data_IF_519424581661
#
_entry.id   IF_519424581661
#
_cell.length_a   1.000
_cell.length_b   1.000
_cell.length_c   1.000
_cell.angle_alpha   90.00
_cell.angle_beta   90.00
_cell.angle_gamma   90.00
#
_symmetry.space_group_name_H-M   'P 1'
#
loop_
_entity.id
_entity.type
_entity.pdbx_description
1 polymer ?
#
# COMPACT_ATOMS: atom_id res chain seq x y z
N UNK A 1 -1.02 23.63 8.32
CA UNK A 1 -1.96 22.27 7.24
C UNK A 1 -2.56 21.66 8.23
N UNK A 2 -4.20 20.84 7.53
CA UNK A 2 -4.67 20.29 8.48
C UNK A 2 -3.40 18.88 9.02
N UNK A 3 -4.04 18.09 9.61
CA UNK A 3 -3.81 16.99 10.21
C UNK A 3 -4.70 16.14 9.78
N UNK A 4 -3.87 15.11 8.81
CA UNK A 4 -4.46 14.14 8.53
C UNK A 4 -4.60 12.75 9.07
N UNK A 5 -6.05 12.02 8.85
CA UNK A 5 -5.99 10.57 9.47
C UNK A 5 -5.34 9.62 8.66
N UNK A 6 -4.36 8.84 9.35
CA UNK A 6 -3.46 8.57 8.98
C UNK A 6 -4.40 6.56 9.47
N UNK A 7 -4.93 6.00 8.40
CA UNK A 7 -5.07 4.56 8.26
C UNK A 7 -4.10 3.45 7.90
N UNK A 8 -3.76 2.61 8.91
CA UNK A 8 -2.46 1.76 8.64
C UNK A 8 -1.28 2.43 9.30
N UNK A 9 -1.35 3.04 10.17
CA UNK A 9 0.14 3.79 10.86
C UNK A 9 0.54 2.99 11.69
N UNK A 10 0.31 1.45 11.87
CA UNK A 10 0.86 0.81 12.52
C UNK A 10 1.93 -0.21 11.43
N UNK A 11 1.68 -0.18 10.32
CA UNK A 11 2.34 -0.87 9.02
C UNK A 11 3.83 -0.29 8.77
N UNK A 12 4.48 -0.87 8.23
CA UNK A 12 5.74 -0.99 7.30
C UNK A 12 5.66 1.04 6.73
N UNK A 13 4.83 0.93 5.83
CA UNK A 13 5.28 2.69 5.31
C UNK A 13 4.40 3.38 6.47
N UNK A 14 3.30 3.61 6.98
CA UNK A 14 2.38 4.53 7.55
C UNK A 14 3.19 4.63 9.32
N UNK A 15 4.32 3.58 9.78
CA UNK A 15 5.12 4.15 10.69
C UNK A 15 5.80 4.88 10.69
N UNK A 16 6.72 4.73 9.00
CA UNK A 16 7.57 5.48 8.77
C UNK A 16 7.05 7.08 8.87
N UNK A 17 5.60 7.02 7.86
CA UNK A 17 5.46 7.96 7.60
C UNK A 17 4.70 8.98 8.68
N UNK A 18 3.85 8.68 9.89
CA UNK A 18 3.89 9.04 10.87
C UNK A 18 5.23 8.95 12.19
N UNK A 19 6.13 8.72 11.91
CA UNK A 19 7.54 9.18 12.36
C UNK A 19 7.82 10.12 11.63
N UNK A 20 7.84 10.29 10.49
CA UNK A 20 8.60 11.99 9.82
C UNK A 20 7.21 13.18 9.94
N UNK A 21 6.39 12.87 10.39
CA UNK A 21 4.83 13.78 10.02
C UNK A 21 4.16 13.28 11.59
N UNK A 22 4.75 13.83 12.56
CA UNK A 22 4.34 13.45 14.04
C UNK A 22 2.63 14.13 14.58
N UNK A 23 2.46 15.06 13.68
CA UNK A 23 1.29 16.41 13.86
C UNK A 23 0.05 15.45 13.45
N UNK A 24 0.36 14.46 12.59
CA UNK A 24 -0.56 13.96 11.66
C UNK A 24 -1.64 12.42 12.90
N UNK A 25 -2.51 12.14 12.81
CA UNK A 25 -3.47 11.60 13.53
C UNK A 25 -3.65 9.91 13.08
N UNK A 26 -2.78 9.24 14.24
CA UNK A 26 -2.62 7.55 13.60
C UNK A 26 -3.66 7.22 14.14
N UNK A 27 -4.42 6.54 13.04
CA UNK A 27 -5.81 5.68 12.99
C UNK A 27 -5.85 4.42 13.89
N UNK A 28 -6.14 4.01 15.42
CA UNK A 28 -6.05 3.06 15.62
C UNK A 28 -6.85 1.60 14.94
N UNK A 29 -5.93 0.80 14.97
CA UNK A 29 -5.99 -0.44 14.20
C UNK A 29 -7.83 -0.78 14.65
N UNK A 30 -8.68 -1.63 14.19
CA UNK A 30 -9.70 -1.81 14.41
C UNK A 30 -10.80 -0.25 14.26
N UNK A 31 -10.77 0.95 14.32
CA UNK A 31 -11.30 2.03 13.88
C UNK A 31 -11.29 2.13 12.21
N UNK A 32 -13.00 2.71 12.10
CA UNK A 32 -13.12 2.97 10.73
C UNK A 32 -13.38 4.35 10.27
N UNK A 33 -13.71 5.25 11.23
CA UNK A 33 -14.14 6.45 11.10
C UNK A 33 -12.98 7.49 10.80
N UNK A 34 -12.72 8.68 9.88
CA UNK A 34 -11.68 9.32 10.40
C UNK A 34 -11.38 10.66 11.41
N UNK A 35 -10.97 10.81 11.76
CA UNK A 35 -10.85 11.80 12.64
C UNK A 35 -10.68 13.71 11.76
N UNK A 36 -10.01 13.62 10.70
CA UNK A 36 -10.28 14.55 10.13
C UNK A 36 -10.45 14.86 8.42
N UNK A 37 -10.70 15.95 7.77
CA UNK A 37 -11.27 15.70 6.10
C UNK A 37 -10.46 15.04 5.58
N UNK A 38 -8.92 15.22 5.86
CA UNK A 38 -7.92 14.51 4.79
C UNK A 38 -7.38 13.31 5.61
N UNK A 39 -7.06 12.66 4.40
CA UNK A 39 -7.34 10.98 4.70
C UNK A 39 -6.15 10.42 3.73
N UNK A 40 -5.07 9.72 4.79
CA UNK A 40 -4.01 8.82 3.99
C UNK A 40 -4.13 6.83 4.43
N UNK A 41 -4.15 6.47 3.71
CA UNK A 41 -5.15 5.89 3.77
C UNK A 41 -3.78 4.06 2.95
N UNK A 42 -3.15 3.61 3.93
CA UNK A 42 -2.42 2.87 4.01
C UNK A 42 -2.63 1.33 4.16
N UNK A 43 -3.97 0.98 4.64
CA UNK A 43 -4.19 -0.21 4.64
C UNK A 43 -4.25 -1.09 4.05
N UNK A 44 -3.64 -2.49 3.71
CA UNK A 44 -2.98 -3.22 2.79
C UNK A 44 -2.63 -4.55 2.97
N UNK A 45 -3.20 -5.79 2.18
CA UNK A 45 -1.95 -6.69 2.56
C UNK A 45 -0.81 -6.25 1.34
N UNK A 46 0.10 -6.96 1.39
CA UNK A 46 1.69 -6.79 0.67
C UNK A 46 2.34 -7.89 -0.41
N UNK A 47 1.14 -9.03 -0.51
CA UNK A 47 1.94 -10.06 -1.50
C UNK A 47 0.71 -11.00 -2.19
N UNK A 48 1.31 -11.27 -3.50
CA UNK A 48 0.45 -12.32 -3.69
C UNK A 48 0.55 -13.68 -3.31
N UNK A 49 0.80 -14.21 -2.16
CA UNK A 49 1.44 -15.24 -1.58
C UNK A 49 0.04 -15.59 -0.71
N UNK A 50 -0.21 -14.52 -0.51
CA UNK A 50 -1.79 -14.92 0.59
C UNK A 50 -2.57 -15.80 -0.45
N UNK A 51 -2.52 -16.30 -1.22
CA UNK A 51 -3.22 -16.71 -2.40
C UNK A 51 -3.05 -18.23 -2.06
N UNK A 52 -1.88 -18.81 -1.36
CA UNK A 52 -1.31 -19.79 -0.52
C UNK A 52 -1.74 -20.53 0.30
N UNK A 53 -2.38 -19.50 1.24
CA UNK A 53 -2.29 -19.47 2.59
C UNK A 53 -3.66 -19.65 3.01
N UNK A 54 -4.50 -18.45 2.81
CA UNK A 54 -6.08 -17.89 2.96
C UNK A 54 -6.64 -16.60 1.84
N UNK A 55 -7.30 -17.32 0.74
CA UNK A 55 -8.06 -16.75 -0.21
C UNK A 55 -8.32 -15.14 0.54
N UNK A 56 -9.29 -15.43 1.74
CA UNK A 56 -9.94 -14.37 1.75
C UNK A 56 -9.53 -13.19 2.65
N UNK A 57 -8.07 -12.98 2.74
CA UNK A 57 -6.90 -12.50 3.46
C UNK A 57 -7.44 -11.23 2.57
N UNK A 58 -7.01 -10.92 1.39
CA UNK A 58 -6.88 -9.78 0.31
C UNK A 58 -8.12 -9.57 0.29
N UNK A 59 -8.81 -10.07 0.19
CA UNK A 59 -10.79 -9.59 0.11
C UNK A 59 -10.99 -8.56 1.65
N UNK A 60 -10.78 -9.30 2.59
CA UNK A 60 -11.06 -8.79 3.76
C UNK A 60 -10.39 -7.27 4.16
N UNK A 61 -8.87 -7.54 3.83
CA UNK A 61 -8.53 -6.68 4.11
C UNK A 61 -8.36 -4.86 3.04
N UNK A 62 -8.03 -5.54 1.55
CA UNK A 62 -8.20 -4.70 0.57
C UNK A 62 -9.35 -4.52 0.30
N UNK A 63 -10.12 -4.76 0.37
CA UNK A 63 -11.50 -4.22 0.24
C UNK A 63 -12.64 -4.19 1.29
N UNK A 64 -13.00 -5.03 1.64
CA UNK A 64 -14.05 -4.69 3.10
C UNK A 64 -13.72 -4.01 3.88
N UNK A 65 -12.13 -3.99 4.64
CA UNK A 65 -11.84 -2.82 5.40
C UNK A 65 -11.87 -1.03 4.61
N UNK A 66 -11.44 -1.36 3.85
CA UNK A 66 -11.74 -0.06 2.40
C UNK A 66 -12.81 0.20 2.52
N UNK A 67 -14.14 -0.55 1.70
CA UNK A 67 -15.52 -0.16 2.16
C UNK A 67 -16.28 0.45 3.22
N UNK A 68 -15.90 -0.19 4.90
CA UNK A 68 -16.26 0.30 5.94
C UNK A 68 -15.37 1.59 6.11
N UNK A 69 -14.19 1.87 5.58
CA UNK A 69 -13.97 3.33 5.64
C UNK A 69 -14.62 4.11 5.03
N UNK A 70 -14.72 4.18 3.33
CA UNK A 70 -15.19 4.72 2.92
C UNK A 70 -16.53 5.37 3.22
N UNK A 71 -17.41 4.53 3.72
CA UNK A 71 -18.79 4.52 4.65
C UNK A 71 -18.80 5.97 5.59
N UNK A 72 -18.31 6.05 5.85
CA UNK A 72 -18.00 7.49 6.36
C UNK A 72 -16.94 8.46 5.99
N UNK A 73 -17.05 8.59 4.51
CA UNK A 73 -15.88 9.82 4.54
C UNK A 73 -17.60 9.98 3.20
N UNK A 74 -17.98 11.23 3.97
CA UNK A 74 -19.35 11.65 3.15
C UNK A 74 -19.63 13.16 3.39
N UNK A 75 -17.91 13.67 3.27
CA UNK A 75 -18.39 15.08 3.50
C UNK A 75 -17.73 15.44 2.23
N UNK A 76 -17.72 16.70 1.44
CA UNK A 76 -17.89 17.04 0.09
C UNK A 76 -16.15 18.12 0.21
N UNK A 77 -15.83 18.59 1.45
CA UNK A 77 -14.40 18.28 1.80
C UNK A 77 -13.26 17.59 2.14
N UNK A 78 -13.61 16.30 1.97
CA UNK A 78 -12.98 15.25 2.12
C UNK A 78 -11.96 15.00 1.15
N UNK A 79 -10.87 14.68 1.43
CA UNK A 79 -9.61 14.56 0.64
C UNK A 79 -9.25 12.86 1.00
N UNK A 80 -9.46 12.32 -0.23
CA UNK A 80 -9.02 10.43 0.28
C UNK A 80 -7.76 10.16 -0.61
N UNK A 81 -6.60 10.42 0.44
CA UNK A 81 -5.32 10.14 -0.64
C UNK A 81 -5.47 8.49 -0.09
N UNK A 82 -5.46 7.70 -1.62
CA UNK A 82 -4.97 6.34 -1.71
C UNK A 82 -3.85 5.48 -1.94
N UNK A 83 -3.14 5.08 -0.91
CA UNK A 83 -1.79 4.21 -1.12
C UNK A 83 -2.50 2.91 -2.03
N UNK A 84 -1.72 2.99 -3.57
CA UNK A 84 -1.93 1.79 -4.35
C UNK A 84 -0.66 0.99 -4.16
N UNK A 85 -0.45 0.19 -5.34
CA UNK A 85 0.87 -0.26 -5.98
C UNK A 85 1.21 -0.37 -7.39
N UNK A 86 2.33 -0.34 -7.82
CA UNK A 86 3.03 -0.59 -8.81
C UNK A 86 2.45 -2.04 -9.76
N UNK A 87 1.99 -2.53 -8.77
CA UNK A 87 1.74 -4.18 -9.16
C UNK A 87 0.04 -4.21 -9.91
N UNK A 88 -0.49 -3.32 -9.94
CA UNK A 88 -1.61 -3.38 -10.59
C UNK A 88 -1.24 -3.05 -12.34
N UNK A 89 -0.38 -2.46 -12.59
CA UNK A 89 -0.09 -2.49 -14.09
C UNK A 89 0.26 -3.75 -14.42
N UNK A 90 0.01 -3.83 -16.32
CA UNK A 90 0.49 -5.08 -16.46
C UNK A 90 2.10 -5.21 -16.53
N UNK A 91 2.40 -6.75 -16.12
CA UNK A 91 3.51 -7.63 -15.74
C UNK A 91 4.61 -7.14 -17.06
N UNK A 92 3.97 -6.76 -18.18
CA UNK A 92 4.73 -6.36 -19.36
C UNK A 92 5.41 -5.19 -19.71
N UNK A 93 4.95 -4.40 -19.31
CA UNK A 93 5.03 -2.82 -19.35
C UNK A 93 6.26 -2.29 -18.53
N UNK A 94 6.91 -1.93 -19.24
CA UNK A 94 8.51 -1.34 -18.55
C UNK A 94 8.53 0.57 -18.56
N UNK A 95 8.44 0.80 -17.35
CA UNK A 95 8.74 3.01 -17.13
C UNK A 95 7.28 3.01 -17.43
N UNK A 96 5.85 2.23 -16.29
CA UNK A 96 4.89 2.47 -16.44
C UNK A 96 4.39 3.97 -16.53
N UNK A 97 3.31 4.25 -17.26
CA UNK A 97 2.59 5.77 -16.88
C UNK A 97 1.24 5.71 -16.19
N UNK A 98 0.54 6.65 -15.76
CA UNK A 98 -0.68 6.34 -15.10
C UNK A 98 -1.72 5.91 -15.84
N UNK A 99 -1.45 6.34 -16.82
CA UNK A 99 -2.63 5.94 -17.62
C UNK A 99 -2.02 4.80 -18.58
N UNK A 100 -1.20 3.93 -18.43
CA UNK A 100 -1.03 2.84 -19.22
C UNK A 100 -2.25 1.94 -18.58
N UNK A 101 -2.11 0.99 -19.63
CA UNK A 101 -3.30 -0.47 -19.21
C UNK A 101 -2.48 -1.12 -17.61
N UNK A 102 -3.68 -1.35 -16.82
CA UNK A 102 -3.74 -2.29 -15.79
C UNK A 102 -4.38 -3.52 -15.59
N UNK A 103 -3.69 -4.25 -16.20
CA UNK A 103 -4.05 -5.86 -16.55
C UNK A 103 -3.70 -6.76 -15.37
N UNK A 104 -3.77 -6.55 -13.79
CA UNK A 104 -2.68 -7.12 -12.93
C UNK A 104 -3.22 -8.95 -12.98
N UNK A 105 -2.68 -10.38 -12.90
CA UNK A 105 -2.41 -11.57 -12.89
C UNK A 105 -2.63 -11.95 -11.55
N UNK A 106 -2.17 -11.47 -10.42
CA UNK A 106 -1.54 -11.60 -9.27
C UNK A 106 -3.15 -11.24 -8.57
N UNK A 107 -3.49 -12.17 -7.13
CA UNK A 107 -4.43 -11.97 -6.82
C UNK A 107 -4.64 -11.08 -5.56
N UNK A 108 -3.28 -10.28 -4.74
CA UNK A 108 -3.41 -9.33 -3.94
C UNK A 108 -3.19 -7.68 -5.72
N UNK A 109 -2.57 -8.10 -6.49
CA UNK A 109 -2.22 -6.97 -7.49
C UNK A 109 -4.67 -7.05 -8.07
N UNK A 110 -4.69 -7.99 -8.18
CA UNK A 110 -6.35 -8.01 -8.66
C UNK A 110 -7.31 -6.96 -7.57
N UNK A 111 -6.74 -7.27 -6.12
CA UNK A 111 -7.75 -6.59 -5.00
C UNK A 111 -7.50 -4.90 -5.26
N UNK A 112 -5.81 -4.68 -5.45
CA UNK A 112 -5.86 -3.37 -5.57
C UNK A 112 -6.22 -2.76 -6.42
N UNK A 113 -6.03 -3.06 -7.64
CA UNK A 113 -7.01 -2.56 -8.98
C UNK A 113 -8.21 -2.36 -8.52
N UNK A 114 -9.18 -3.43 -8.15
CA UNK A 114 -10.41 -3.52 -7.67
C UNK A 114 -10.78 -2.18 -6.82
N UNK A 115 -10.01 -2.15 -5.39
CA UNK A 115 -9.84 -1.45 -4.52
C UNK A 115 -9.98 0.48 -5.11
N UNK A 116 -8.81 0.51 -6.34
CA UNK A 116 -9.12 1.74 -6.84
C UNK A 116 -10.09 1.79 -7.68
N UNK A 117 -10.54 1.43 -8.16
CA UNK A 117 -11.57 1.54 -8.95
C UNK A 117 -13.39 2.07 -7.66
N UNK A 118 -12.98 0.71 -6.50
CA UNK A 118 -13.78 1.38 -5.67
C UNK A 118 -13.92 3.13 -5.25
N UNK A 119 -12.64 3.20 -4.76
CA UNK A 119 -12.44 4.24 -4.58
C UNK A 119 -12.77 5.38 -5.57
N UNK A 120 -12.55 5.60 -6.67
CA UNK A 120 -12.69 6.57 -7.56
C UNK A 120 -14.38 6.60 -7.53
N UNK A 121 -15.23 5.12 -7.97
CA UNK A 121 -16.81 5.42 -7.75
C UNK A 121 -17.28 5.70 -6.57
N UNK A 122 -16.71 5.37 -5.85
CA UNK A 122 -17.09 6.27 -4.72
C UNK A 122 -17.33 7.74 -4.52
N UNK A 123 -15.98 8.08 -4.47
CA UNK A 123 -15.23 9.52 -4.35
C UNK A 123 -16.23 10.58 -5.74
N UNK A 124 -16.20 10.03 -7.00
CA UNK A 124 -17.18 10.45 -7.58
C UNK A 124 -18.88 10.56 -7.55
N UNK A 125 -19.17 9.69 -7.03
CA UNK A 125 -20.58 9.47 -6.31
C UNK A 125 -20.97 10.68 -5.53
N UNK A 126 -20.24 10.84 -4.31
CA UNK A 126 -20.48 11.42 -3.10
C UNK A 126 -19.64 13.03 -3.52
N UNK A 127 -18.79 13.18 -4.60
CA UNK A 127 -18.31 14.41 -5.01
C UNK A 127 -17.19 15.28 -3.55
N UNK A 128 -16.36 13.69 -3.86
CA UNK A 128 -15.10 13.40 -2.88
C UNK A 128 -13.92 13.51 -3.50
N UNK A 129 -12.65 14.28 -3.37
CA UNK A 129 -11.55 14.32 -3.90
C UNK A 129 -10.89 13.58 -3.20
N UNK A 130 -10.01 12.47 -4.26
CA UNK A 130 -8.90 11.69 -4.25
C UNK A 130 -7.99 11.70 -5.06
N UNK A 131 -6.47 10.91 -4.48
CA UNK A 131 -5.11 10.54 -4.99
C UNK A 131 -5.22 9.47 -4.91
N UNK A 132 -4.30 8.81 -6.19
CA UNK A 132 -4.14 7.11 -6.12
C UNK A 132 -2.64 7.13 -5.92
N UNK A 133 -1.68 7.08 -5.09
CA UNK A 133 -0.65 6.70 -5.34
C UNK A 133 -0.07 5.15 -5.86
N UNK A 134 0.51 5.05 -6.75
CA UNK A 134 1.08 3.49 -7.04
C UNK A 134 2.71 3.18 -6.69
N UNK A 135 2.51 3.26 -5.50
CA UNK A 135 4.25 3.18 -5.00
C UNK A 135 4.75 1.51 -5.63
N UNK A 136 5.86 1.55 -5.68
CA UNK A 136 6.72 0.40 -6.06
C UNK A 136 7.00 -0.40 -4.98
N UNK A 137 8.40 -1.37 -4.81
CA UNK A 137 8.89 -2.37 -4.24
C UNK A 137 9.31 -0.91 -2.79
N UNK A 138 9.14 -0.62 -1.93
CA UNK A 138 9.38 0.44 -1.38
C UNK A 138 10.41 -0.99 0.07
N UNK A 139 12.09 -0.41 -0.02
CA UNK A 139 12.66 -0.59 1.27
C UNK A 139 13.31 0.06 2.23
N UNK A 140 14.19 -0.21 3.20
CA UNK A 140 14.76 0.59 3.88
C UNK A 140 14.17 0.00 5.66
N UNK A 141 14.51 1.06 6.75
CA UNK A 141 14.08 0.78 8.02
C UNK A 141 12.73 0.50 7.99
N UNK A 142 12.36 -1.09 8.42
CA UNK A 142 11.35 -1.11 9.63
C UNK A 142 11.36 -1.33 11.06
N UNK A 143 10.68 -0.37 11.12
CA UNK A 143 10.68 -0.01 12.85
C UNK A 143 9.55 -1.05 13.55
N UNK A 144 8.58 -1.81 12.56
CA UNK A 144 7.96 -2.95 12.86
C UNK A 144 8.46 -4.24 13.31
N UNK A 145 9.34 -4.43 12.69
CA UNK A 145 10.25 -6.25 12.50
C UNK A 145 11.66 -5.87 12.21
N UNK A 146 12.22 -6.61 13.10
CA UNK A 146 13.39 -6.71 13.15
C UNK A 146 13.62 -7.71 11.92
N UNK A 147 13.39 -8.28 11.24
CA UNK A 147 13.54 -8.92 10.16
C UNK A 147 12.67 -8.60 8.86
N UNK A 148 13.76 -7.72 8.15
CA UNK A 148 12.99 -7.33 6.79
C UNK A 148 12.56 -8.05 6.19
N UNK A 149 11.29 -7.89 6.01
CA UNK A 149 10.08 -8.49 5.20
C UNK A 149 10.14 -8.54 3.64
N UNK A 150 10.95 -7.34 2.80
CA UNK A 150 11.23 -7.08 1.26
C UNK A 150 12.98 -7.80 1.01
N UNK A 151 12.78 -7.95 -0.17
CA UNK A 151 13.50 -8.92 -0.89
C UNK A 151 15.14 -8.32 -0.56
N UNK A 152 15.49 -6.91 -0.56
CA UNK A 152 16.36 -6.15 -0.27
C UNK A 152 17.17 -6.79 1.53
N UNK A 153 15.90 -6.43 2.26
CA UNK A 153 15.83 -6.83 4.10
C UNK A 153 16.85 -8.24 3.87
N UNK A 154 15.91 -9.51 3.04
CA UNK A 154 16.54 -10.95 2.93
C UNK A 154 18.08 -10.96 2.42
N UNK A 155 18.31 -10.05 1.11
CA UNK A 155 19.94 -10.25 0.36
C UNK A 155 20.78 -9.70 1.92
N UNK A 156 20.89 -8.61 2.31
CA UNK A 156 21.47 -7.90 3.16
C UNK A 156 21.65 -9.07 4.44
N UNK A 157 20.61 -10.13 4.60
CA UNK A 157 20.52 -10.93 5.91
C UNK A 157 21.23 -11.89 5.71
N UNK A 158 21.35 -12.40 4.87
CA UNK A 158 22.13 -13.83 4.07
C UNK A 158 23.60 -13.33 4.10
N UNK A 159 23.58 -12.13 3.50
CA UNK A 159 24.91 -11.81 3.12
C UNK A 159 25.58 -11.37 4.93
N UNK A 160 25.18 -10.60 5.80
CA UNK A 160 25.86 -10.15 7.13
C UNK A 160 26.19 -12.09 7.81
N UNK A 161 24.64 -13.13 7.61
CA UNK A 161 25.11 -14.10 8.06
C UNK A 161 26.01 -15.15 7.30
N UNK A 162 26.52 -15.66 6.00
CA UNK A 162 27.13 -16.17 5.34
C UNK A 162 26.15 -17.21 4.52
N UNK A 163 24.66 -16.84 5.00
CA UNK A 163 23.80 -18.01 4.27
C UNK A 163 23.79 -17.73 2.78
N UNK A 164 23.41 -19.20 2.24
CA UNK A 164 22.97 -18.90 0.45
C UNK A 164 21.53 -18.29 0.45
N UNK A 165 22.84 -17.80 -0.61
CA UNK A 165 20.97 -16.54 -1.36
C UNK A 165 20.75 -17.60 -2.51
N UNK A 166 19.45 -17.51 -2.34
CA UNK A 166 18.44 -18.50 -3.33
C UNK A 166 17.59 -17.45 -4.18
N UNK A 167 18.11 -16.78 -5.63
CA UNK A 167 17.53 -16.22 -6.31
C UNK A 167 16.41 -17.07 -7.19
N UNK A 168 15.67 -16.78 -7.50
CA UNK A 168 14.36 -17.14 -8.07
C UNK A 168 14.84 -16.71 -9.91
N UNK A 169 14.29 -17.49 -10.61
CA UNK A 169 14.06 -17.06 -12.19
C UNK A 169 15.28 -16.25 -12.68
N UNK A 170 16.71 -16.79 -12.12
CA UNK A 170 18.36 -16.71 -12.19
C UNK A 170 18.38 -14.82 -12.41
N UNK A 171 17.67 -14.22 -11.39
CA UNK A 171 17.78 -13.04 -10.85
C UNK A 171 17.90 -12.14 -12.31
N UNK A 172 17.75 -11.91 -13.44
CA UNK A 172 17.39 -10.75 -14.22
C UNK A 172 16.29 -10.12 -14.32
N UNK A 173 15.41 -10.33 -13.05
CA UNK A 173 14.42 -9.28 -13.23
C UNK A 173 14.90 -8.07 -12.75
N UNK A 174 14.00 -7.14 -13.27
CA UNK A 174 14.63 -5.36 -13.23
C UNK A 174 13.27 -5.25 -12.01
N UNK A 175 13.23 -4.76 -11.23
CA UNK A 175 12.47 -4.16 -9.85
C UNK A 175 12.77 -2.54 -9.71
N UNK A 176 11.97 -1.84 -9.72
CA UNK A 176 11.64 -0.77 -9.18
C UNK A 176 11.81 -0.31 -7.83
N UNK A 177 12.20 0.17 -7.03
CA UNK A 177 12.60 0.20 -5.83
C UNK A 177 12.97 1.65 -5.44
N UNK A 178 11.97 1.99 -4.14
CA UNK A 178 12.13 3.28 -3.32
C UNK A 178 11.88 3.44 -2.26
N UNK A 179 13.12 3.91 -1.44
CA UNK A 179 13.34 4.19 -0.27
C UNK A 179 12.03 4.42 0.44
N UNK A 180 12.02 4.12 1.45
CA UNK A 180 10.74 4.45 2.75
C UNK A 180 10.62 5.82 2.78
N UNK A 181 11.92 6.96 3.26
CA UNK A 181 11.31 7.82 3.26
C UNK A 181 11.19 8.80 2.31
N UNK A 182 11.57 8.37 0.74
CA UNK A 182 11.30 9.12 -0.39
C UNK A 182 10.01 8.86 -0.51
N UNK A 183 9.14 7.79 -0.22
CA UNK A 183 7.92 7.31 -0.31
C UNK A 183 7.11 8.29 0.58
N UNK A 184 7.46 8.41 1.85
CA UNK A 184 6.93 9.24 2.66
C UNK A 184 6.48 11.11 2.09
#
# INVERSE_FOLDING_TARGET
MNNLSVFGATGYVGSNYCRMYPDNIPIPRGQRHPESSDILYFISTTTNQNVFKDLQIDIDTNLKILTEVLSHCKRTDTVFNFVSSGFVYDNDIIDAKEDDPCNPTGFYSITKRCAESLVISYCKTFGINYRIFRIGNVFGIDPTVTQGKNVLGYLIRCLKKNDPIHMYGGGDYQKDYMYVDDVC
#
